data_IF_099662529975
#
_entry.id   IF_099662529975
#
_cell.length_a   1.000
_cell.length_b   1.000
_cell.length_c   1.000
_cell.angle_alpha   90.00
_cell.angle_beta   90.00
_cell.angle_gamma   90.00
#
_symmetry.space_group_name_H-M   'P 1'
#
loop_
_entity.id
_entity.type
_entity.pdbx_description
1 polymer ?
#
# COMPACT_ATOMS: atom_id res chain seq x y z
N UNK A 1 2.95 12.35 18.84
CA UNK A 1 2.32 11.65 18.15
C UNK A 1 1.11 10.49 18.66
N UNK A 2 1.60 9.32 19.05
CA UNK A 2 0.81 8.39 20.19
C UNK A 2 0.76 8.79 20.95
N UNK A 3 0.86 9.68 22.32
CA UNK A 3 0.11 10.22 23.47
C UNK A 3 -1.16 11.18 22.62
N UNK A 4 -1.20 11.50 21.28
CA UNK A 4 -2.44 12.32 20.94
C UNK A 4 -3.34 11.35 19.67
N UNK A 5 -3.04 10.17 20.00
CA UNK A 5 -4.07 9.15 19.34
C UNK A 5 -3.40 8.84 18.06
N UNK A 6 -2.37 9.43 17.40
CA UNK A 6 -1.79 9.12 16.20
C UNK A 6 -0.74 7.69 16.27
N UNK A 7 -1.14 7.16 15.90
CA UNK A 7 -0.54 5.45 16.07
C UNK A 7 -0.45 4.61 14.51
N UNK A 8 -0.99 4.74 13.96
CA UNK A 8 -0.50 4.44 12.19
C UNK A 8 0.37 5.48 11.44
N UNK A 9 1.30 4.38 11.16
CA UNK A 9 2.39 4.88 10.27
C UNK A 9 2.84 4.33 8.82
N UNK A 10 2.75 4.65 8.08
CA UNK A 10 2.69 4.42 6.76
C UNK A 10 4.14 4.53 6.23
N UNK A 11 5.27 3.68 6.03
CA UNK A 11 6.46 2.88 5.85
C UNK A 11 6.55 2.80 4.18
N UNK A 12 5.54 3.38 3.16
CA UNK A 12 5.83 3.23 2.11
C UNK A 12 6.83 3.51 1.01
N UNK A 13 7.76 4.00 1.79
CA UNK A 13 9.27 4.71 0.78
C UNK A 13 10.42 4.05 1.68
N UNK A 14 10.99 3.22 0.02
CA UNK A 14 12.03 2.37 0.28
C UNK A 14 13.15 3.03 0.75
N UNK A 15 13.26 4.53 0.89
CA UNK A 15 14.86 4.71 1.34
C UNK A 15 15.05 4.72 2.69
N UNK A 16 16.47 4.06 2.47
CA UNK A 16 16.82 3.24 3.56
C UNK A 16 17.18 4.39 5.14
N UNK A 17 17.75 5.59 4.54
CA UNK A 17 17.66 6.95 5.57
C UNK A 17 16.72 7.24 6.41
N UNK A 18 15.29 6.76 5.23
CA UNK A 18 13.94 7.30 6.06
C UNK A 18 13.48 6.07 6.69
N UNK A 19 13.89 4.63 6.50
CA UNK A 19 13.10 3.77 7.38
C UNK A 19 14.75 3.77 8.62
N UNK A 20 15.87 4.00 8.76
CA UNK A 20 15.88 3.72 9.81
C UNK A 20 15.87 4.82 10.63
N UNK A 21 15.90 6.13 10.51
CA UNK A 21 14.51 7.51 11.01
C UNK A 21 13.34 6.70 11.68
N UNK A 22 12.80 6.14 11.12
CA UNK A 22 11.73 6.09 11.70
C UNK A 22 11.90 4.78 12.42
N UNK A 23 12.62 3.70 12.60
CA UNK A 23 13.18 2.77 13.07
C UNK A 23 13.43 3.20 14.95
N UNK A 24 14.54 3.92 14.38
CA UNK A 24 14.97 4.79 15.60
C UNK A 24 13.52 5.14 16.38
N UNK A 25 12.72 6.10 15.80
CA UNK A 25 11.73 6.78 16.38
C UNK A 25 10.79 5.80 17.29
N UNK A 26 10.25 4.50 16.84
CA UNK A 26 9.35 3.70 17.23
C UNK A 26 10.16 3.02 18.04
N UNK A 27 11.48 2.31 17.90
CA UNK A 27 11.94 1.56 18.86
C UNK A 27 11.58 1.33 20.44
N UNK A 28 11.55 2.65 21.10
CA UNK A 28 10.72 2.65 22.82
C UNK A 28 9.52 2.43 22.65
N UNK A 29 8.90 2.50 21.63
CA UNK A 29 7.32 2.03 22.25
C UNK A 29 6.73 1.43 20.62
N UNK A 30 7.53 0.22 20.25
CA UNK A 30 7.01 -0.24 19.04
C UNK A 30 5.55 -1.07 18.85
N UNK A 31 4.79 -1.49 20.07
CA UNK A 31 3.69 -2.10 20.43
C UNK A 31 3.05 -0.71 20.35
N UNK A 32 3.08 0.09 20.58
CA UNK A 32 2.17 1.40 20.43
C UNK A 32 1.66 2.02 18.46
N UNK A 33 2.52 1.29 17.83
CA UNK A 33 2.29 1.47 16.50
C UNK A 33 1.92 0.60 15.73
N UNK A 34 0.91 0.73 15.06
CA UNK A 34 0.54 -0.31 13.87
C UNK A 34 0.99 0.64 12.52
N UNK A 35 2.26 -0.68 12.02
CA UNK A 35 2.84 -0.07 11.00
C UNK A 35 2.81 -0.72 9.65
N UNK A 36 2.48 0.25 8.55
CA UNK A 36 2.10 -0.01 7.31
C UNK A 36 3.38 0.16 6.68
N UNK A 37 3.74 -1.44 6.00
CA UNK A 37 4.90 -1.56 5.26
C UNK A 37 4.33 -2.08 3.71
N UNK A 38 5.17 -1.06 2.45
CA UNK A 38 4.41 -1.66 1.06
C UNK A 38 5.50 -2.56 0.22
N UNK A 39 4.45 -3.83 0.27
CA UNK A 39 5.45 -4.80 -0.22
C UNK A 39 5.64 -4.71 -2.03
N UNK A 40 6.12 -4.90 -2.50
CA UNK A 40 6.38 -3.95 -3.98
C UNK A 40 7.25 -3.08 -3.62
N UNK A 41 7.29 -2.26 -2.61
CA UNK A 41 7.74 -1.02 -3.07
C UNK A 41 9.18 -0.95 -2.55
N UNK A 42 10.60 -0.82 -3.69
CA UNK A 42 11.82 -1.54 -3.49
C UNK A 42 12.88 0.00 -3.59
N UNK A 43 14.20 -0.39 -3.48
CA UNK A 43 14.92 0.74 -3.83
C UNK A 43 16.16 0.13 -4.58
N UNK A 44 16.43 0.76 -5.85
CA UNK A 44 16.95 0.28 -6.89
C UNK A 44 18.22 1.52 -7.38
N UNK A 45 19.22 1.52 -7.17
CA UNK A 45 20.35 1.94 -8.30
C UNK A 45 19.86 3.54 -7.66
N UNK A 46 19.84 3.78 -6.22
CA UNK A 46 19.51 5.10 -5.26
C UNK A 46 18.28 5.81 -5.77
N UNK A 47 17.16 4.89 -6.10
CA UNK A 47 15.85 5.39 -6.59
C UNK A 47 14.40 4.59 -6.07
N UNK A 48 13.54 4.73 -5.75
CA UNK A 48 12.03 4.28 -6.03
C UNK A 48 12.30 3.16 -6.82
N UNK A 49 11.76 2.00 -7.04
CA UNK A 49 11.70 1.38 -7.79
C UNK A 49 10.40 0.39 -7.61
N UNK A 50 8.93 0.66 -8.26
CA UNK A 50 8.13 -0.44 -7.92
C UNK A 50 8.16 -1.71 -8.69
N UNK A 51 7.48 -3.03 -7.75
CA UNK A 51 7.99 -4.65 -9.01
C UNK A 51 7.31 -5.70 -8.02
N UNK A 52 6.75 -6.50 -9.16
CA UNK A 52 6.51 -7.71 -8.36
C UNK A 52 7.77 -8.71 -8.07
N UNK A 53 8.49 -8.18 -8.97
CA UNK A 53 9.86 -9.46 -8.76
C UNK A 53 9.99 -9.67 -7.90
N UNK A 54 10.42 -10.87 -7.49
CA UNK A 54 10.71 -11.36 -5.97
C UNK A 54 11.83 -11.32 -5.73
N UNK A 55 13.12 -11.45 -6.76
CA UNK A 55 14.43 -11.03 -6.35
C UNK A 55 14.62 -9.94 -6.18
N UNK A 56 13.70 -9.05 -6.14
CA UNK A 56 13.73 -7.31 -5.96
C UNK A 56 12.82 -7.42 -4.10
N UNK A 57 11.56 -8.09 -3.96
CA UNK A 57 10.30 -7.71 -3.21
C UNK A 57 11.41 -8.72 -2.12
N UNK A 58 11.63 -9.67 -1.70
CA UNK A 58 12.15 -10.33 -0.75
C UNK A 58 12.96 -9.47 -0.27
N UNK A 59 14.44 -8.83 -0.80
CA UNK A 59 15.51 -8.22 0.12
C UNK A 59 14.85 -7.18 0.76
N UNK A 60 14.01 -6.64 -0.13
CA UNK A 60 13.21 -5.48 0.49
C UNK A 60 12.25 -5.53 1.30
N UNK A 61 11.47 -6.47 1.87
CA UNK A 61 10.89 -6.38 3.07
C UNK A 61 12.00 -7.31 4.17
N UNK A 62 12.74 -7.95 3.69
CA UNK A 62 13.88 -7.95 5.04
C UNK A 62 14.42 -6.76 5.28
N UNK A 63 14.58 -5.65 4.26
CA UNK A 63 15.36 -4.55 4.99
C UNK A 63 14.48 -3.52 5.38
N UNK A 64 13.07 -3.80 5.14
CA UNK A 64 12.21 -3.15 5.60
C UNK A 64 12.65 -2.97 7.36
N UNK A 65 12.32 -4.61 7.54
CA UNK A 65 11.91 -5.01 9.25
C UNK A 65 13.26 -5.02 9.91
N UNK A 66 14.60 -5.13 9.41
CA UNK A 66 16.16 -4.90 9.75
C UNK A 66 16.22 -3.34 10.08
N UNK A 67 15.54 -2.42 8.92
CA UNK A 67 15.62 -0.92 9.25
C UNK A 67 14.59 -0.21 10.09
N UNK A 68 13.42 -0.64 10.12
CA UNK A 68 12.34 -0.69 11.59
C UNK A 68 12.80 -1.39 12.70
N UNK A 69 13.98 -2.19 12.53
CA UNK A 69 14.24 -2.62 14.05
C UNK A 69 12.82 -3.65 14.67
N UNK A 70 12.22 -4.37 13.81
CA UNK A 70 11.24 -5.31 14.36
C UNK A 70 11.22 -6.49 13.75
N UNK A 71 10.00 -7.21 13.84
CA UNK A 71 10.30 -8.92 13.68
C UNK A 71 8.82 -9.01 12.67
N UNK A 72 8.45 -7.88 12.52
CA UNK A 72 6.54 -7.57 12.22
C UNK A 72 6.13 -6.67 11.89
N UNK A 73 5.40 -6.45 10.87
CA UNK A 73 4.83 -5.17 10.57
C UNK A 73 2.62 -5.73 10.79
N UNK A 74 2.36 -4.64 10.49
CA UNK A 74 1.10 -4.83 11.34
C UNK A 74 0.15 -5.10 10.03
N UNK A 75 0.10 -4.29 9.19
CA UNK A 75 -0.70 -4.18 7.86
C UNK A 75 0.71 -4.24 6.66
N UNK A 76 0.83 -5.48 5.95
CA UNK A 76 1.37 -5.91 4.65
C UNK A 76 0.76 -5.29 3.60
N UNK A 77 0.84 -4.27 2.80
CA UNK A 77 0.22 -3.73 1.92
C UNK A 77 1.03 -4.00 0.46
N UNK A 78 0.37 -4.56 -0.25
CA UNK A 78 0.32 -5.22 -2.01
C UNK A 78 0.96 -3.66 -2.67
N UNK A 79 1.48 -3.50 -2.84
CA UNK A 79 2.00 -1.68 -2.66
C UNK A 79 1.13 -1.25 -4.54
N UNK A 80 0.43 -0.19 -4.07
CA UNK A 80 -0.18 -0.12 -5.57
C UNK A 80 -0.37 -0.48 -7.00
N UNK A 81 -1.77 -1.06 -6.63
CA UNK A 81 -2.62 -1.56 -7.79
C UNK A 81 -3.70 -1.17 -8.28
N UNK A 82 -3.62 -0.53 -9.75
CA UNK A 82 -4.45 0.50 -10.40
C UNK A 82 -4.98 -0.26 -11.83
N UNK A 83 -4.58 -1.57 -11.93
CA UNK A 83 -5.29 -1.97 -13.35
C UNK A 83 -5.81 -3.47 -13.24
N UNK A 84 -6.96 -3.90 -13.28
CA UNK A 84 -7.22 -5.11 -13.39
C UNK A 84 -6.84 -6.29 -13.87
N UNK A 85 -6.50 -6.04 -14.65
CA UNK A 85 -5.60 -7.05 -15.28
C UNK A 85 -4.23 -7.58 -14.30
N UNK A 86 -3.18 -6.26 -13.59
CA UNK A 86 -2.69 -6.53 -12.89
C UNK A 86 -3.37 -7.22 -11.61
N UNK A 87 -4.31 -6.84 -10.95
CA UNK A 87 -4.67 -8.26 -9.99
C UNK A 87 -4.79 -9.22 -10.26
N UNK A 88 -5.52 -9.46 -11.47
CA UNK A 88 -5.67 -10.87 -11.43
C UNK A 88 -4.67 -11.37 -11.70
N UNK A 89 -3.02 -11.21 -12.24
CA UNK A 89 -2.28 -11.84 -12.26
C UNK A 89 -1.49 -11.51 -10.90
N UNK A 90 -1.86 -11.18 -10.06
CA UNK A 90 -1.22 -10.69 -8.82
C UNK A 90 -1.82 -12.06 -7.83
N UNK A 91 -3.18 -12.39 -7.96
CA UNK A 91 -3.72 -13.55 -7.30
C UNK A 91 -3.40 -14.73 -7.71
N UNK A 92 -2.29 -15.13 -8.86
CA UNK A 92 -2.41 -16.00 -9.11
C UNK A 92 -0.51 -16.38 -9.16
N UNK A 93 0.18 -15.74 -8.19
CA UNK A 93 1.67 -15.23 -8.97
C UNK A 93 2.10 -15.75 -7.49
N UNK A 94 3.28 -15.91 -7.60
CA UNK A 94 4.32 -16.11 -5.97
C UNK A 94 4.62 -15.13 -5.70
N UNK A 95 4.13 -13.80 -6.12
CA UNK A 95 3.84 -12.70 -4.74
C UNK A 95 2.51 -12.84 -3.88
N UNK A 96 1.88 -13.70 -4.55
CA UNK A 96 0.87 -13.49 -3.83
C UNK A 96 1.47 -14.59 -2.82
N UNK A 97 1.75 -15.78 -3.35
CA UNK A 97 1.85 -17.06 -2.30
C UNK A 97 3.08 -16.57 -1.29
N UNK A 98 4.17 -15.44 -1.63
CA UNK A 98 5.03 -14.64 -0.57
C UNK A 98 4.18 -14.22 0.38
N UNK A 99 3.61 -13.21 0.44
CA UNK A 99 2.61 -12.85 1.10
C UNK A 99 1.57 -13.25 1.76
N UNK A 100 1.02 -14.56 1.12
CA UNK A 100 0.27 -15.29 2.08
C UNK A 100 1.53 -16.07 3.16
N UNK A 101 2.31 -16.34 2.37
CA UNK A 101 3.63 -16.95 3.39
C UNK A 101 3.69 -15.92 4.68
N UNK A 102 3.91 -14.61 4.10
CA UNK A 102 4.62 -14.17 5.34
C UNK A 102 3.37 -13.62 6.67
N UNK A 103 1.70 -13.86 6.23
CA UNK A 103 0.69 -13.63 7.11
C UNK A 103 1.10 -14.69 7.59
N UNK A 104 1.05 -15.79 7.19
CA UNK A 104 1.13 -17.27 7.86
C UNK A 104 2.13 -16.99 9.15
N UNK A 105 3.12 -16.92 8.86
CA UNK A 105 4.31 -16.43 9.88
C UNK A 105 4.55 -15.82 10.86
N UNK A 106 3.30 -14.55 10.85
CA UNK A 106 3.06 -13.45 11.48
C UNK A 106 4.25 -12.80 11.54
N UNK A 107 4.78 -12.48 10.18
CA UNK A 107 5.36 -11.39 9.85
C UNK A 107 4.80 -10.12 9.45
N UNK A 108 3.33 -10.43 8.62
CA UNK A 108 2.74 -9.62 8.65
C UNK A 108 1.29 -9.75 9.55
N UNK A 109 0.39 -9.05 9.74
CA UNK A 109 -0.66 -9.50 11.14
C UNK A 109 -1.82 -9.42 9.81
N UNK A 110 -1.73 -8.34 9.28
CA UNK A 110 -3.00 -8.29 8.01
C UNK A 110 -2.51 -7.97 6.74
N UNK A 111 -3.21 -8.13 5.59
CA UNK A 111 -3.00 -7.76 4.14
C UNK A 111 -3.70 -6.69 3.87
N UNK A 112 -3.46 -5.86 3.76
CA UNK A 112 -3.56 -4.68 2.97
C UNK A 112 -3.40 -4.47 1.24
N UNK A 113 -3.94 -3.68 0.50
CA UNK A 113 -3.78 -3.14 -0.43
C UNK A 113 -3.92 -2.02 -0.78
N UNK A 114 -3.21 -0.66 -1.52
CA UNK A 114 -3.15 0.63 -1.70
C UNK A 114 -3.55 0.71 -3.64
N UNK A 115 -4.54 1.56 -3.84
CA UNK A 115 -5.15 1.44 -4.75
C UNK A 115 -5.32 2.93 -5.27
N UNK A 116 -5.80 3.34 -6.33
CA UNK A 116 -6.15 5.09 -6.69
C UNK A 116 -7.05 4.26 -7.82
N UNK A 117 -7.32 3.54 -8.04
CA UNK A 117 -8.48 3.14 -8.66
C UNK A 117 -9.65 2.50 -8.54
N UNK A 118 -10.56 3.07 -8.12
CA UNK A 118 -11.85 2.56 -7.07
C UNK A 118 -12.14 0.96 -7.80
N UNK A 119 -12.43 0.82 -8.70
CA UNK A 119 -12.88 -0.39 -9.65
C UNK A 119 -11.93 -1.51 -8.76
N UNK A 120 -10.57 -1.34 -9.19
CA UNK A 120 -9.55 -2.17 -8.77
C UNK A 120 -9.62 -2.63 -6.90
N UNK A 121 -10.04 -1.42 -6.45
CA UNK A 121 -10.29 -1.47 -4.91
C UNK A 121 -11.18 -2.06 -4.59
N UNK A 122 -12.42 -1.74 -5.44
CA UNK A 122 -13.45 -2.82 -4.89
C UNK A 122 -13.29 -4.05 -5.55
N UNK A 123 -12.72 -4.41 -6.20
CA UNK A 123 -12.19 -5.75 -6.84
C UNK A 123 -11.78 -6.49 -5.63
N UNK A 124 -10.50 -5.70 -4.98
CA UNK A 124 -9.73 -6.45 -4.28
C UNK A 124 -10.15 -6.45 -3.07
N UNK A 125 -10.78 -5.30 -2.39
CA UNK A 125 -12.07 -5.49 -1.25
C UNK A 125 -13.01 -6.86 -0.71
N UNK A 126 -13.34 -7.40 -2.44
CA UNK A 126 -14.03 -8.23 -2.75
C UNK A 126 -13.58 -9.66 -2.60
N UNK A 127 -12.76 -10.13 -2.81
CA UNK A 127 -11.30 -10.70 -2.95
C UNK A 127 -11.27 -12.26 -2.11
N UNK A 128 -12.08 -11.46 -0.81
CA UNK A 128 -11.27 -12.08 0.45
C UNK A 128 -10.00 -12.20 0.65
N UNK A 129 -9.13 -11.77 -0.04
CA UNK A 129 -7.59 -12.17 0.04
C UNK A 129 -7.31 -10.75 0.86
N UNK A 130 -7.95 -9.43 0.95
CA UNK A 130 -7.23 -8.14 1.22
C UNK A 130 -8.50 -8.19 2.66
N UNK A 131 -7.89 -7.16 3.62
CA UNK A 131 -8.53 -6.98 5.08
C UNK A 131 -8.43 -5.59 4.96
N UNK A 132 -7.91 -4.77 4.51
CA UNK A 132 -7.66 -3.36 4.35
C UNK A 132 -7.20 -2.54 3.05
N UNK A 133 -7.63 -1.47 2.73
CA UNK A 133 -7.36 -0.66 1.12
C UNK A 133 -7.47 0.55 1.77
N UNK A 134 -6.22 0.42 1.30
CA UNK A 134 -5.74 2.45 1.58
C UNK A 134 -5.73 3.08 0.24
N UNK A 135 -7.01 3.67 0.64
CA UNK A 135 -7.55 4.88 -0.67
C UNK A 135 -7.46 6.07 -0.93
N UNK A 136 -7.17 6.76 -1.66
CA UNK A 136 -7.41 8.26 -1.01
C UNK A 136 -9.15 9.01 -1.36
N UNK A 137 -9.65 9.30 -0.11
CA UNK A 137 -10.54 10.18 -0.30
C UNK A 137 -10.68 11.84 0.10
N UNK A 138 -10.95 11.95 -1.40
CA UNK A 138 -10.51 13.21 -1.64
C UNK A 138 -11.62 13.62 -2.33
N UNK A 139 -12.51 14.92 -1.74
CA UNK A 139 -13.74 15.47 -2.40
C UNK A 139 -13.56 15.89 -4.18
N UNK A 140 -11.87 16.28 -4.37
CA UNK A 140 -11.75 17.20 -6.04
C UNK A 140 -11.56 15.78 -6.60
N UNK A 141 -10.77 15.20 -6.04
CA UNK A 141 -10.51 13.50 -7.15
C UNK A 141 -12.04 12.41 -6.81
N UNK A 142 -12.51 12.89 -6.00
CA UNK A 142 -13.99 11.81 -5.90
C UNK A 142 -15.21 12.13 -6.90
N UNK A 143 -14.96 13.37 -7.33
CA UNK A 143 -15.72 13.59 -8.76
C UNK A 143 -15.05 13.45 -9.90
N UNK A 144 -13.81 12.86 -10.16
CA UNK A 144 -12.86 12.42 -11.51
C UNK A 144 -13.44 11.13 -11.72
N UNK A 145 -13.37 10.80 -12.84
CA UNK A 145 -13.99 9.61 -13.81
C UNK A 145 -12.67 8.81 -12.88
N UNK A 146 -13.09 7.61 -12.58
CA UNK A 146 -11.49 6.59 -12.57
C UNK A 146 -10.62 6.32 -13.79
N UNK A 147 -9.21 6.38 -13.32
CA UNK A 147 -8.59 6.19 -14.39
C UNK A 147 -7.47 5.24 -13.33
N UNK A 148 -7.31 4.50 -14.56
CA UNK A 148 -5.98 3.34 -14.37
C UNK A 148 -4.67 3.63 -14.27
N UNK A 149 -4.24 5.28 -14.75
CA UNK A 149 -3.36 5.58 -14.81
C UNK A 149 -3.69 7.32 -13.75
N UNK A 150 -2.43 7.54 -12.75
CA UNK A 150 -2.52 8.25 -11.62
C UNK A 150 -1.83 9.26 -12.25
N UNK A 151 -1.15 9.10 -13.19
CA UNK A 151 -0.50 10.73 -13.68
C UNK A 151 -1.56 11.25 -15.03
N UNK A 152 -2.54 10.46 -15.42
CA UNK A 152 -3.31 10.47 -16.34
C UNK A 152 -4.59 11.59 -15.28
N UNK A 153 -5.04 10.57 -14.04
CA UNK A 153 -5.98 11.78 -13.13
C UNK A 153 -5.34 12.82 -12.93
N UNK A 154 -4.12 12.83 -12.63
CA UNK A 154 -3.85 14.12 -12.03
C UNK A 154 -3.61 15.21 -13.20
N UNK A 155 -3.56 14.92 -14.45
CA UNK A 155 -3.34 15.77 -15.43
C UNK A 155 -4.34 16.27 -15.64
N UNK A 156 -5.71 15.50 -15.75
CA UNK A 156 -7.09 16.39 -16.22
C UNK A 156 -7.51 16.97 -15.87
N UNK A 157 -7.72 17.99 -16.36
CA UNK A 157 -8.45 19.43 -15.94
C UNK A 157 -9.93 19.28 -15.43
N UNK A 158 -10.15 19.68 -14.42
CA UNK A 158 -11.18 19.90 -13.77
C UNK A 158 -12.63 20.28 -14.65
N UNK A 159 -12.84 19.64 -15.43
CA UNK A 159 -13.94 20.48 -16.26
C UNK A 159 -15.43 20.84 -15.16
N UNK A 160 -15.51 22.01 -15.45
CA UNK A 160 -16.46 22.91 -14.68
C UNK A 160 -17.48 22.30 -14.30
N UNK A 161 -17.84 21.02 -14.78
CA UNK A 161 -19.38 19.98 -14.74
C UNK A 161 -19.23 19.72 -13.99
N UNK A 162 -18.89 19.25 -12.69
CA UNK A 162 -18.89 18.97 -11.44
C UNK A 162 -20.25 17.79 -11.72
N UNK A 163 -20.14 16.40 -12.27
CA UNK A 163 -21.27 15.56 -12.03
C UNK A 163 -21.59 14.91 -10.70
N UNK A 164 -20.85 14.79 -9.99
CA UNK A 164 -21.53 14.22 -8.50
C UNK A 164 -20.26 13.05 -8.38
N UNK A 165 -20.36 12.18 -7.42
CA UNK A 165 -18.96 11.30 -7.08
C UNK A 165 -19.55 10.06 -8.15
N UNK A 166 -18.12 9.79 -8.46
CA UNK A 166 -18.27 8.85 -9.17
C UNK A 166 -18.67 7.39 -8.85
N UNK A 167 -19.83 6.56 -9.54
CA UNK A 167 -20.62 5.22 -8.84
C UNK A 167 -19.38 4.35 -8.20
N UNK A 168 -18.11 3.84 -8.58
CA UNK A 168 -17.30 3.36 -8.31
C UNK A 168 -16.94 3.65 -6.51
N UNK A 169 -16.45 4.57 -6.87
CA UNK A 169 -15.64 5.43 -5.66
C UNK A 169 -17.09 5.67 -4.64
N UNK A 170 -18.35 5.89 -5.06
CA UNK A 170 -19.79 5.71 -4.25
C UNK A 170 -19.70 4.20 -3.45
N UNK A 171 -19.60 3.23 -4.84
CA UNK A 171 -19.27 1.84 -3.69
C UNK A 171 -18.15 1.14 -3.31
N UNK A 172 -17.04 2.02 -3.26
CA UNK A 172 -16.08 1.76 -2.00
C UNK A 172 -16.38 2.20 -1.09
N UNK A 173 -17.16 3.42 -0.40
CA UNK A 173 -17.34 3.80 0.73
C UNK A 173 -18.15 3.60 1.35
#
# INVERSE_FOLDING_TARGET
ACSKGVNILDCWMPDPKSRDIIGEGIKPNRDKWFIQGHIGSTYKDGQYYRTRDMKYVRPAVEDLLTRLQTHYIDLGMIHYVDSEEEWDQIQTSDYMDYVMDLKKRGVIRHIGMSSHNPKVALKAAQSGYVEMILFSINPVFDMLPASEDINTMFAEEIDSGLKGIDPDRALLY
#
